data_IF_807927437153
#
_entry.id   IF_807927437153
#
_cell.length_a   1.000
_cell.length_b   1.000
_cell.length_c   1.000
_cell.angle_alpha   90.00
_cell.angle_beta   90.00
_cell.angle_gamma   90.00
#
_symmetry.space_group_name_H-M   'P 1'
#
loop_
_entity.id
_entity.type
_entity.pdbx_description
1 polymer ?
#
# COMPACT_ATOMS: atom_id res chain seq x y z
N UNK A 1 -7.12 20.52 11.69
CA UNK A 1 -6.54 19.03 12.13
C UNK A 1 -8.12 18.14 12.38
N UNK A 2 -8.72 18.64 12.38
CA UNK A 2 -10.77 17.90 12.77
C UNK A 2 -10.85 17.46 11.61
N UNK A 3 -10.88 17.72 10.31
CA UNK A 3 -11.00 17.35 9.02
C UNK A 3 -10.59 15.74 8.39
N UNK A 4 -9.21 15.71 9.07
CA UNK A 4 -8.50 14.58 9.13
C UNK A 4 -8.79 13.32 9.67
N UNK A 5 -9.64 13.06 10.98
CA UNK A 5 -10.18 12.63 11.99
C UNK A 5 -10.81 11.09 11.65
N UNK A 6 -11.13 10.94 10.25
CA UNK A 6 -12.02 9.77 9.84
C UNK A 6 -11.06 9.63 9.10
N UNK A 7 -10.21 9.89 8.84
CA UNK A 7 -9.37 9.22 7.69
C UNK A 7 -8.26 8.63 8.29
N UNK A 8 -7.99 8.62 9.39
CA UNK A 8 -6.63 6.88 10.29
C UNK A 8 -7.86 6.46 10.86
N UNK A 9 -7.13 5.08 10.49
CA UNK A 9 -7.85 4.26 11.27
C UNK A 9 -7.60 4.24 12.89
N UNK A 10 -6.49 4.04 12.91
CA UNK A 10 -6.22 4.49 14.68
C UNK A 10 -5.89 5.84 14.92
N UNK A 11 -6.52 6.89 15.68
CA UNK A 11 -6.37 8.03 16.40
C UNK A 11 -5.16 7.88 16.66
N UNK A 12 -4.30 7.29 17.70
CA UNK A 12 -3.54 7.01 17.76
C UNK A 12 -2.25 6.64 17.02
N UNK A 13 -2.57 6.40 16.00
CA UNK A 13 -1.54 5.61 15.31
C UNK A 13 -1.66 7.17 13.84
N UNK A 14 -0.53 8.66 13.31
CA UNK A 14 -0.66 9.18 12.92
C UNK A 14 0.62 9.73 12.42
N UNK A 15 0.78 9.74 10.63
CA UNK A 15 1.88 9.93 10.43
C UNK A 15 2.69 11.60 11.12
N UNK A 16 3.92 10.89 10.85
CA UNK A 16 4.26 12.46 11.73
C UNK A 16 5.25 13.91 10.65
N UNK A 17 4.73 14.75 10.82
CA UNK A 17 4.85 15.87 9.82
C UNK A 17 6.08 15.89 8.90
N UNK A 18 7.22 15.68 9.73
CA UNK A 18 8.52 15.42 9.07
C UNK A 18 8.27 14.91 7.93
N UNK A 19 7.67 13.56 7.91
CA UNK A 19 7.79 12.63 6.71
C UNK A 19 6.61 12.11 6.09
N UNK A 20 5.78 12.48 6.63
CA UNK A 20 4.57 12.26 5.69
C UNK A 20 4.62 11.99 4.18
N UNK A 21 3.37 11.49 3.59
CA UNK A 21 3.15 11.34 2.36
C UNK A 21 2.40 13.03 2.38
N UNK A 22 2.35 13.79 1.07
CA UNK A 22 1.64 14.89 0.90
C UNK A 22 0.96 14.84 0.06
N UNK A 23 0.08 14.44 -0.62
CA UNK A 23 -0.81 14.69 -1.93
C UNK A 23 -0.91 16.23 -2.37
N UNK A 24 -1.13 15.96 -3.59
CA UNK A 24 -1.23 17.28 -4.09
C UNK A 24 -2.86 17.60 -3.71
N UNK A 25 -2.84 19.11 -3.61
CA UNK A 25 -3.73 19.75 -2.75
C UNK A 25 -5.07 19.96 -4.02
N UNK A 26 -6.25 19.81 -3.35
CA UNK A 26 -7.25 19.57 -4.53
C UNK A 26 -8.12 20.88 -4.36
N UNK A 27 -8.18 21.92 -4.92
CA UNK A 27 -8.92 23.12 -4.79
C UNK A 27 -10.29 23.23 -4.26
N UNK A 28 -10.23 23.99 -3.07
CA UNK A 28 -11.30 23.79 -2.16
C UNK A 28 -12.17 22.74 -1.52
N UNK A 29 -11.37 21.52 -1.39
CA UNK A 29 -11.46 21.25 -0.39
C UNK A 29 -10.38 20.76 0.30
N UNK A 30 -10.70 21.11 1.87
CA UNK A 30 -9.56 20.83 3.12
C UNK A 30 -9.35 19.54 3.15
N UNK A 31 -7.77 19.41 3.81
CA UNK A 31 -7.47 17.87 4.12
C UNK A 31 -7.49 17.35 2.64
N UNK A 32 -7.20 17.74 1.87
CA UNK A 32 -6.96 16.73 0.79
C UNK A 32 -5.73 16.57 0.84
N UNK A 33 -5.07 17.19 0.88
CA UNK A 33 -3.00 17.01 1.02
C UNK A 33 -2.96 15.71 2.02
N UNK A 34 -3.68 15.38 2.54
CA UNK A 34 -3.76 14.21 3.89
C UNK A 34 -4.26 13.23 3.09
N UNK A 35 -3.31 12.07 3.88
CA UNK A 35 -3.25 10.65 3.82
C UNK A 35 -2.32 10.26 5.26
N UNK A 36 -2.77 8.96 6.06
CA UNK A 36 -2.19 8.55 6.76
C UNK A 36 -0.99 7.47 6.38
N UNK A 37 0.13 7.95 5.81
CA UNK A 37 1.13 7.29 5.16
C UNK A 37 2.55 8.21 5.38
N UNK A 38 3.61 7.64 5.64
CA UNK A 38 4.98 8.19 5.75
C UNK A 38 6.25 7.28 4.93
N UNK A 39 7.02 8.31 4.46
CA UNK A 39 7.96 8.19 3.62
C UNK A 39 9.03 7.24 4.78
N UNK A 40 9.69 6.34 4.64
CA UNK A 40 10.41 5.54 5.48
C UNK A 40 12.11 5.60 4.35
N UNK A 41 13.31 5.45 5.29
CA UNK A 41 14.68 5.63 4.81
C UNK A 41 14.76 3.53 4.49
N UNK A 42 15.60 3.55 3.62
CA UNK A 42 16.14 2.57 3.35
C UNK A 42 17.60 2.04 3.86
N UNK A 43 17.69 1.08 3.56
CA UNK A 43 19.52 1.07 3.29
C UNK A 43 20.26 1.88 2.46
N UNK A 44 20.97 3.00 2.69
CA UNK A 44 22.10 3.55 2.03
C UNK A 44 21.11 4.93 1.18
N UNK A 45 19.59 4.24 1.44
CA UNK A 45 18.57 4.92 0.04
C UNK A 45 17.91 5.98 0.96
N UNK A 46 17.69 7.02 0.47
CA UNK A 46 16.25 8.34 1.65
C UNK A 46 15.30 8.09 0.82
N UNK A 47 13.95 7.67 1.58
CA UNK A 47 13.24 7.47 1.62
C UNK A 47 12.43 6.13 0.40
N UNK A 48 13.16 4.87 0.01
CA UNK A 48 12.20 3.93 -0.69
C UNK A 48 10.91 3.65 -0.81
N UNK A 49 10.83 3.58 0.55
CA UNK A 49 9.53 2.97 1.18
C UNK A 49 8.57 4.08 1.54
N UNK A 50 7.29 4.11 1.08
CA UNK A 50 6.04 4.53 1.85
C UNK A 50 5.77 3.38 3.10
N UNK A 51 5.66 3.87 3.90
CA UNK A 51 4.35 2.69 4.85
C UNK A 51 2.80 3.70 5.09
N UNK A 52 2.22 3.12 4.98
CA UNK A 52 0.57 3.16 5.58
C UNK A 52 -0.38 2.22 5.69
N UNK A 53 -1.48 2.75 6.59
CA UNK A 53 -2.89 1.93 7.08
C UNK A 53 -2.77 1.63 5.84
N UNK A 54 -3.85 0.43 5.79
CA UNK A 54 -4.82 0.06 4.96
C UNK A 54 -5.88 0.96 4.64
N UNK A 55 -6.01 1.16 3.30
CA UNK A 55 -7.43 1.75 3.44
C UNK A 55 -8.72 1.75 3.74
N UNK A 56 -9.12 3.04 4.41
CA UNK A 56 -10.42 3.00 4.63
C UNK A 56 -11.57 3.25 3.48
N UNK A 57 -12.45 2.82 3.91
CA UNK A 57 -13.84 3.40 2.50
C UNK A 57 -13.75 4.60 2.64
N UNK A 58 -13.61 5.31 2.90
CA UNK A 58 -13.58 7.04 2.96
C UNK A 58 -11.99 7.51 2.24
N UNK A 59 -11.06 6.52 2.17
CA UNK A 59 -9.74 6.76 1.51
C UNK A 59 -9.35 5.99 0.67
N UNK A 60 -10.07 5.58 0.01
CA UNK A 60 -9.34 4.46 -1.33
C UNK A 60 -9.12 5.56 -1.95
N UNK A 61 -9.83 6.60 -2.67
CA UNK A 61 -9.25 7.52 -3.48
C UNK A 61 -8.08 8.05 -3.54
N UNK A 62 -7.50 8.53 -1.94
CA UNK A 62 -6.75 9.51 -1.32
C UNK A 62 -5.44 8.08 -1.46
N UNK A 63 -5.55 6.86 -1.28
CA UNK A 63 -4.63 5.65 -1.21
C UNK A 63 -4.09 5.43 -2.80
N UNK A 64 -4.85 5.69 -3.82
CA UNK A 64 -4.90 5.09 -5.33
C UNK A 64 -4.00 6.59 -5.67
N UNK A 65 -4.22 7.51 -5.57
CA UNK A 65 -3.90 9.24 -5.74
C UNK A 65 -2.22 8.89 -5.17
N UNK A 66 -2.04 8.52 -4.10
CA UNK A 66 -0.87 8.42 -3.27
C UNK A 66 -0.10 7.29 -4.34
N UNK A 67 -0.21 6.78 -4.99
CA UNK A 67 0.27 5.67 -5.48
C UNK A 67 0.18 6.37 -6.98
N UNK A 68 0.01 7.05 -7.61
CA UNK A 68 -0.04 7.32 -9.43
C UNK A 68 0.88 8.82 -8.42
N UNK A 69 0.62 9.96 -7.54
CA UNK A 69 1.51 10.79 -7.24
C UNK A 69 2.76 10.56 -6.99
N UNK A 70 3.13 9.24 -6.30
CA UNK A 70 4.23 8.93 -6.00
C UNK A 70 5.14 8.26 -6.97
N UNK A 71 4.51 7.91 -7.89
CA UNK A 71 5.52 7.15 -9.20
C UNK A 71 5.56 5.50 -8.80
N UNK A 72 4.52 5.44 -7.68
CA UNK A 72 4.90 4.32 -7.08
C UNK A 72 3.72 2.80 -8.03
N UNK A 73 4.69 1.94 -8.32
CA UNK A 73 4.15 0.57 -8.69
C UNK A 73 4.32 -0.86 -8.56
N UNK A 74 4.49 -0.79 -6.94
CA UNK A 74 4.43 -1.84 -6.29
C UNK A 74 3.57 -2.05 -4.93
N UNK A 75 3.18 -2.10 -4.28
CA UNK A 75 1.97 -2.55 -3.23
C UNK A 75 2.99 -4.43 -2.64
N UNK A 76 2.69 -3.63 -1.20
CA UNK A 76 3.26 -4.91 -0.34
C UNK A 76 2.20 -4.85 0.94
N UNK A 77 1.36 -5.63 0.66
CA UNK A 77 0.09 -6.28 1.57
C UNK A 77 1.00 -7.12 2.20
N UNK A 78 1.04 -6.70 4.12
CA UNK A 78 0.96 -8.08 4.89
C UNK A 78 -0.35 -7.78 5.41
N UNK A 79 -1.43 -7.57 5.35
CA UNK A 79 -2.78 -7.72 6.36
C UNK A 79 -3.42 -8.76 5.83
N UNK A 80 -4.13 -9.43 6.73
CA UNK A 80 -4.71 -10.64 6.75
C UNK A 80 -6.42 -9.85 6.22
N UNK A 81 -6.69 -10.96 5.41
CA UNK A 81 -8.41 -10.47 5.10
C UNK A 81 -9.17 -10.38 6.20
N UNK A 82 -9.61 -9.86 7.17
CA UNK A 82 -10.34 -9.63 8.18
C UNK A 82 -11.70 -10.87 7.96
N UNK A 83 -11.94 -11.52 8.71
CA UNK A 83 -13.06 -12.41 8.80
C UNK A 83 -14.38 -11.67 8.61
N UNK A 84 -15.45 -12.32 8.26
CA UNK A 84 -16.94 -11.72 8.01
C UNK A 84 -17.55 -11.77 9.17
N UNK A 85 -16.78 -12.27 10.93
CA UNK A 85 -16.91 -11.85 12.27
C UNK A 85 -15.91 -10.86 12.86
N UNK A 86 -15.04 -10.32 12.02
CA UNK A 86 -14.43 -8.82 12.54
C UNK A 86 -15.05 -8.00 12.88
N UNK A 87 -15.15 -7.26 14.02
CA UNK A 87 -15.98 -6.24 14.04
C UNK A 87 -15.38 -4.79 13.07
N UNK A 88 -13.73 -4.96 12.58
CA UNK A 88 -13.17 -4.08 11.65
C UNK A 88 -13.18 -4.25 10.10
N UNK A 89 -14.40 -5.50 9.77
CA UNK A 89 -14.56 -6.03 8.57
C UNK A 89 -15.12 -4.97 7.69
N UNK A 90 -16.11 -3.80 8.18
CA UNK A 90 -17.08 -3.27 7.42
C UNK A 90 -15.70 -1.72 6.94
N UNK A 91 -14.69 -1.73 7.76
CA UNK A 91 -14.11 -1.03 7.49
C UNK A 91 -12.53 -1.12 6.92
N UNK A 92 -12.43 -2.52 5.94
CA UNK A 92 -11.74 -3.28 5.64
C UNK A 92 -11.48 -3.11 3.69
N UNK A 93 -12.26 -2.21 3.32
CA UNK A 93 -12.54 -2.39 1.91
C UNK A 93 -11.06 -3.32 1.11
N UNK A 94 -11.51 -4.20 0.28
CA UNK A 94 -10.86 -4.78 -0.73
C UNK A 94 -10.76 -3.48 -1.94
N UNK A 95 -9.66 -2.72 -1.33
CA UNK A 95 -9.46 -1.78 -2.62
C UNK A 95 -9.03 -1.77 -3.93
N UNK A 96 -9.06 -2.65 -4.14
CA UNK A 96 -8.57 -3.24 -6.28
C UNK A 96 -9.84 -3.99 -6.84
N UNK A 97 -11.24 -4.20 -5.95
CA UNK A 97 -12.40 -5.00 -6.10
C UNK A 97 -13.52 -3.79 -6.44
N UNK A 98 -14.45 -3.90 -6.93
CA UNK A 98 -16.28 -3.35 -6.80
C UNK A 98 -16.61 -4.03 -6.37
N UNK A 99 -17.59 -4.22 -4.96
CA UNK A 99 -18.62 -4.58 -4.38
C UNK A 99 -19.87 -4.86 -5.41
N UNK A 100 -19.63 -5.32 -6.61
CA UNK A 100 -20.88 -5.40 -7.66
C UNK A 100 -20.59 -6.22 -8.69
N UNK A 101 -19.34 -6.63 -9.43
CA UNK A 101 -18.62 -7.69 -10.07
C UNK A 101 -17.39 -7.31 -10.03
N UNK A 102 -16.66 -8.76 -10.47
CA UNK A 102 -15.31 -8.68 -11.04
C UNK A 102 -15.16 -7.49 -12.40
N UNK A 103 -14.27 -7.16 -12.08
CA UNK A 103 -13.81 -5.82 -13.80
C UNK A 103 -13.58 -4.66 -12.53
N UNK A 104 -13.41 -3.86 -13.33
CA UNK A 104 -12.66 -2.66 -13.48
C UNK A 104 -13.17 -2.18 -12.54
N UNK A 105 -12.96 -1.54 -11.18
CA UNK A 105 -13.02 -0.76 -10.13
C UNK A 105 -12.34 0.50 -9.99
N UNK A 106 -13.43 1.30 -9.62
CA UNK A 106 -13.07 2.95 -9.59
C UNK A 106 -13.41 3.69 -8.32
N UNK A 107 -12.09 4.62 -8.25
CA UNK A 107 -11.84 5.08 -6.82
C UNK A 107 -11.81 6.91 -7.14
N UNK A 108 -12.45 8.02 -7.25
CA UNK A 108 -12.73 9.04 -7.84
C UNK A 108 -12.01 9.15 -9.64
N UNK A 109 -11.06 9.49 -9.65
CA UNK A 109 -10.45 9.99 -10.79
C UNK A 109 -9.41 8.49 -11.78
N UNK A 110 -9.44 7.35 -10.59
CA UNK A 110 -8.61 6.51 -10.66
C UNK A 110 -9.03 5.45 -11.14
N UNK A 111 -9.02 4.40 -12.56
CA UNK A 111 -9.66 3.16 -12.62
C UNK A 111 -8.56 2.00 -12.21
N UNK A 112 -9.11 0.88 -11.54
CA UNK A 112 -7.95 -0.17 -11.40
C UNK A 112 -8.50 -1.39 -11.93
N UNK A 113 -8.37 -1.39 -13.34
CA UNK A 113 -8.00 -2.95 -13.50
C UNK A 113 -7.60 -4.10 -13.49
N UNK A 114 -8.17 -5.57 -13.39
CA UNK A 114 -7.73 -6.55 -12.50
C UNK A 114 -7.05 -6.91 -14.07
N UNK A 115 -5.66 -7.21 -14.29
CA UNK A 115 -5.13 -7.61 -15.67
C UNK A 115 -4.72 -9.22 -15.19
N UNK A 116 -4.11 -9.77 -13.93
CA UNK A 116 -3.42 -10.79 -13.83
C UNK A 116 -3.42 -11.07 -12.16
N UNK A 117 -3.64 -12.38 -11.79
CA UNK A 117 -3.27 -12.72 -10.63
C UNK A 117 -2.77 -14.36 -10.48
N UNK A 118 -1.57 -14.54 -9.86
CA UNK A 118 -0.83 -15.59 -9.75
C UNK A 118 -1.06 -16.08 -8.16
N UNK A 119 -0.96 -17.69 -7.78
CA UNK A 119 -1.09 -18.02 -6.97
C UNK A 119 0.14 -18.81 -6.64
N UNK A 120 1.18 -18.07 -5.83
CA UNK A 120 2.38 -18.06 -5.25
C UNK A 120 2.45 -19.05 -4.04
N UNK A 121 3.75 -20.19 -3.46
CA UNK A 121 3.79 -20.90 -2.81
C UNK A 121 4.23 -19.55 -1.72
N UNK A 122 3.18 -18.98 -0.73
CA UNK A 122 3.10 -17.91 0.34
C UNK A 122 2.89 -16.87 -0.04
N UNK A 123 2.04 -16.58 -1.07
CA UNK A 123 1.25 -15.24 -1.20
C UNK A 123 0.66 -14.88 -2.60
N UNK A 124 0.17 -13.92 -2.74
CA UNK A 124 -0.46 -13.83 -4.45
C UNK A 124 -0.30 -12.43 -4.87
N UNK A 125 0.41 -12.47 -5.91
CA UNK A 125 0.40 -11.59 -7.02
C UNK A 125 -0.03 -11.28 -7.86
N UNK A 126 -0.91 -9.90 -7.45
CA UNK A 126 -1.81 -9.19 -8.60
C UNK A 126 -1.36 -8.45 -9.57
N UNK A 127 -1.74 -8.65 -11.08
CA UNK A 127 -1.13 -7.21 -11.69
C UNK A 127 -2.16 -6.34 -11.59
N UNK A 128 -2.59 -5.13 -12.20
CA UNK A 128 -3.31 -4.23 -12.23
C UNK A 128 -2.80 -3.34 -13.20
N UNK A 129 -3.70 -3.00 -13.84
CA UNK A 129 -3.12 -1.57 -14.72
C UNK A 129 -4.42 -0.31 -14.06
N UNK A 130 -3.57 0.64 -13.55
CA UNK A 130 -3.92 1.85 -13.09
C UNK A 130 -3.92 3.32 -14.09
N UNK A 131 -5.28 3.81 -13.90
CA UNK A 131 -5.20 4.71 -14.93
C UNK A 131 -6.05 5.75 -14.59
N UNK A 132 -5.38 7.02 -14.82
CA UNK A 132 -6.07 8.21 -14.59
C UNK A 132 -7.39 8.82 -15.91
N UNK A 133 -8.53 8.79 -15.24
CA UNK A 133 -9.19 8.80 -16.19
C UNK A 133 -9.48 10.41 -16.46
N UNK A 134 -8.09 11.11 -16.13
CA UNK A 134 -8.79 12.86 -16.29
C UNK A 134 -7.83 13.02 -17.69
N UNK A 135 -6.59 12.08 -17.69
CA UNK A 135 -5.99 12.35 -19.27
C UNK A 135 -5.51 10.84 -20.28
N UNK A 136 -6.28 9.81 -19.55
CA UNK A 136 -6.19 8.22 -20.15
C UNK A 136 -5.11 7.99 -19.68
N UNK A 137 -3.91 8.33 -18.92
CA UNK A 137 -2.77 7.58 -18.46
C UNK A 137 -2.79 6.32 -17.85
N UNK A 138 -2.01 5.49 -18.23
CA UNK A 138 -2.27 4.18 -17.75
C UNK A 138 -0.89 3.91 -17.41
N UNK A 139 -0.77 2.91 -16.12
CA UNK A 139 0.64 2.35 -15.82
C UNK A 139 0.49 1.06 -15.07
N UNK A 140 1.26 0.27 -15.15
CA UNK A 140 1.28 -1.30 -14.46
C UNK A 140 1.54 -1.22 -12.82
N UNK A 141 0.65 -1.80 -12.21
CA UNK A 141 1.11 -1.62 -10.87
C UNK A 141 0.65 -2.95 -9.98
N UNK A 142 1.79 -3.56 -9.52
CA UNK A 142 1.87 -5.06 -8.45
C UNK A 142 1.51 -4.92 -6.93
N UNK A 143 0.52 -6.34 -7.14
CA UNK A 143 0.26 -6.24 -5.22
C UNK A 143 0.95 -7.75 -4.79
N UNK A 144 1.84 -7.42 -3.77
CA UNK A 144 2.14 -8.66 -3.27
C UNK A 144 1.28 -9.34 -2.08
N UNK A 145 0.94 -9.82 -1.88
CA UNK A 145 -0.35 -9.97 -0.75
C UNK A 145 -0.18 -11.31 -0.24
N UNK A 146 0.87 -11.08 1.41
CA UNK A 146 1.31 -12.20 1.65
C UNK A 146 0.46 -12.19 2.88
N UNK A 147 -0.92 -12.38 2.87
CA UNK A 147 -2.06 -12.41 4.00
C UNK A 147 -2.39 -13.56 4.09
N UNK A 148 -1.70 -14.80 2.92
CA UNK A 148 -2.48 -15.61 3.69
C UNK A 148 -1.16 -16.25 4.10
N UNK A 149 -0.09 -15.84 4.67
CA UNK A 149 0.90 -16.75 5.24
C UNK A 149 0.87 -16.12 6.83
N UNK A 150 -0.07 -16.01 7.74
CA UNK A 150 -0.39 -15.07 8.97
C UNK A 150 1.15 -15.95 9.93
N UNK A 151 1.04 -17.33 9.65
CA UNK A 151 1.77 -18.56 10.62
C UNK A 151 3.05 -17.56 10.33
N UNK A 152 3.66 -17.64 9.06
CA UNK A 152 5.38 -17.54 8.88
C UNK A 152 6.03 -16.44 8.72
N UNK A 153 5.18 -15.49 9.44
CA UNK A 153 5.71 -13.80 9.63
C UNK A 153 7.44 -13.88 9.87
N UNK A 154 8.42 -14.76 10.47
CA UNK A 154 9.58 -15.02 10.05
C UNK A 154 10.38 -15.39 8.85
N UNK A 155 9.51 -16.20 8.15
CA UNK A 155 9.89 -16.83 7.02
C UNK A 155 9.59 -15.81 5.98
N UNK A 156 8.36 -14.92 6.05
CA UNK A 156 8.48 -14.33 5.13
C UNK A 156 9.07 -12.70 4.84
N UNK A 157 9.59 -12.80 6.43
CA UNK A 157 10.82 -11.59 5.85
C UNK A 157 11.87 -12.07 5.13
N UNK A 158 12.34 -13.31 5.20
CA UNK A 158 13.43 -13.54 3.48
C UNK A 158 12.67 -13.31 2.58
N UNK A 159 11.46 -14.20 2.16
CA UNK A 159 11.15 -13.79 0.95
C UNK A 159 10.70 -12.63 0.47
N UNK A 160 10.26 -11.88 1.19
CA UNK A 160 9.73 -10.47 1.29
C UNK A 160 10.86 -9.59 1.03
N UNK A 161 11.80 -9.79 1.44
CA UNK A 161 13.66 -9.38 1.28
C UNK A 161 13.83 -9.99 -0.01
N UNK A 162 13.69 -11.47 -0.74
CA UNK A 162 14.09 -12.02 -1.76
C UNK A 162 13.16 -11.42 -2.96
N UNK A 163 11.95 -10.57 -2.80
CA UNK A 163 11.37 -10.58 -3.74
C UNK A 163 11.73 -8.99 -3.91
N UNK A 164 11.55 -8.13 -3.02
CA UNK A 164 12.93 -6.88 -2.62
C UNK A 164 14.38 -6.63 -3.74
N UNK A 165 14.61 -7.86 -3.87
CA UNK A 165 16.00 -8.29 -4.37
C UNK A 165 15.90 -8.79 -5.55
N UNK A 166 14.77 -9.35 -6.06
CA UNK A 166 14.35 -10.15 -7.43
C UNK A 166 13.79 -8.61 -8.11
N UNK A 167 13.55 -7.62 -7.53
CA UNK A 167 13.51 -6.65 -8.54
C UNK A 167 14.20 -5.47 -8.52
N UNK A 168 15.72 -5.63 -7.48
CA UNK A 168 16.79 -5.20 -7.98
C UNK A 168 17.10 -6.22 -9.02
N UNK A 169 17.71 -7.19 -9.32
CA UNK A 169 17.91 -8.49 -10.64
C UNK A 169 17.29 -8.42 -11.78
N UNK A 170 16.45 -7.93 -11.77
CA UNK A 170 15.34 -7.50 -13.31
C UNK A 170 16.35 -7.10 -14.46
N UNK A 171 16.75 -7.88 -15.59
CA UNK A 171 17.48 -7.61 -16.70
C UNK A 171 17.02 -6.18 -17.39
N UNK A 172 15.53 -6.15 -17.07
CA UNK A 172 15.28 -5.40 -17.40
C UNK A 172 15.62 -3.18 -16.76
N UNK A 173 16.77 -3.11 -17.66
CA UNK A 173 16.89 -1.47 -17.69
C UNK A 173 15.74 -0.66 -17.94
N UNK A 174 14.82 -0.79 -16.99
CA UNK A 174 13.38 0.31 -17.70
C UNK A 174 12.64 -0.17 -16.84
N UNK A 175 12.38 0.31 -15.36
CA UNK A 175 11.52 1.97 -15.97
C UNK A 175 12.03 2.81 -14.00
N UNK A 176 12.12 4.16 -13.80
CA UNK A 176 12.47 4.87 -12.87
C UNK A 176 11.29 4.38 -11.85
N UNK A 177 10.99 3.81 -10.41
CA UNK A 177 10.80 2.80 -9.93
C UNK A 177 10.96 4.04 -8.27
N UNK A 178 10.28 5.19 -7.85
CA UNK A 178 10.96 5.86 -7.15
C UNK A 178 10.55 5.68 -5.45
N UNK A 179 9.43 4.95 -5.43
CA UNK A 179 9.05 4.64 -4.06
C UNK A 179 8.31 3.27 -4.18
N UNK A 180 8.54 2.47 -3.43
CA UNK A 180 8.10 1.22 -3.13
C UNK A 180 7.04 1.30 -1.89
N UNK A 181 5.39 0.75 -2.07
CA UNK A 181 4.95 1.20 -1.21
C UNK A 181 4.23 -0.16 -0.17
N UNK A 182 4.68 -0.08 0.79
CA UNK A 182 3.89 -1.24 2.05
C UNK A 182 2.83 -0.58 2.70
N UNK A 183 1.99 -1.52 2.31
CA UNK A 183 0.92 -1.75 2.70
C UNK A 183 0.82 -2.43 4.64
N UNK A 184 0.97 -1.39 5.31
CA UNK A 184 1.77 -2.33 6.67
C UNK A 184 0.16 -1.68 7.59
N UNK A 185 -0.99 -2.11 7.69
CA UNK A 185 -1.69 -2.14 8.72
C UNK A 185 -1.48 -2.88 9.95
N UNK A 186 -0.88 -1.74 10.94
CA UNK A 186 -0.13 -2.13 12.33
C UNK A 186 -1.48 -2.88 13.38
N UNK A 187 -2.52 -3.03 12.86
CA UNK A 187 -3.89 -3.32 13.58
C UNK A 187 -3.56 -5.07 13.86
N UNK A 188 -3.02 -5.96 13.00
CA UNK A 188 -3.46 -7.37 13.34
C UNK A 188 -2.28 -7.79 13.49
N UNK A 189 -1.18 -7.29 14.50
CA UNK A 189 0.14 -7.99 15.20
C UNK A 189 0.75 -6.41 16.04
N UNK A 190 -0.14 -6.42 17.65
CA UNK A 190 0.85 -5.67 18.63
C UNK A 190 1.81 -5.73 18.63
N UNK A 191 2.86 -4.57 18.73
CA UNK A 191 3.95 -4.02 19.15
C UNK A 191 5.49 -4.54 18.25
N UNK A 192 4.94 -5.72 17.24
CA UNK A 192 6.40 -6.51 16.96
C UNK A 192 5.74 -5.96 15.36
N UNK A 193 5.16 -5.18 15.21
CA UNK A 193 5.26 -5.34 13.12
C UNK A 193 5.93 -3.73 13.18
N UNK A 194 5.98 -2.69 14.13
CA UNK A 194 6.83 -1.62 14.69
C UNK A 194 8.84 -1.98 14.61
N UNK A 195 8.40 -3.28 15.06
CA UNK A 195 9.84 -4.25 15.46
C UNK A 195 10.03 -5.12 13.93
N UNK A 196 8.91 -5.40 13.07
CA UNK A 196 9.03 -6.21 11.92
C UNK A 196 9.56 -4.86 10.68
N UNK A 197 8.84 -3.81 11.15
CA UNK A 197 9.14 -2.74 10.17
C UNK A 197 10.42 -2.28 10.03
N UNK A 198 10.81 -1.99 11.67
CA UNK A 198 12.50 -1.62 12.26
C UNK A 198 13.25 -3.18 11.40
N UNK A 199 12.74 -4.38 11.57
CA UNK A 199 13.71 -5.70 11.17
C UNK A 199 13.68 -5.37 9.58
N UNK A 200 13.28 -5.40 8.60
CA UNK A 200 12.78 -5.25 7.64
C UNK A 200 13.40 -3.81 7.00
N UNK A 201 14.10 -2.78 7.98
CA UNK A 201 14.65 -2.08 7.52
C UNK A 201 16.10 -1.84 7.78
N UNK A 202 16.12 -2.26 9.01
CA UNK A 202 17.45 -2.34 9.69
C UNK A 202 18.34 -4.15 9.73
N UNK A 203 17.31 -4.68 9.25
CA UNK A 203 18.29 -6.54 9.22
C UNK A 203 19.63 -6.20 7.68
N UNK A 204 19.99 -4.80 7.18
CA UNK A 204 20.98 -4.72 6.93
C UNK A 204 22.48 -4.00 7.59
N UNK A 205 22.69 -5.60 8.43
CA UNK A 205 23.90 -5.15 9.32
C UNK A 205 25.07 -6.04 8.48
#
# INVERSE_FOLDING_TARGET
>A
MQTNLAKNRLLSIIPHNANRVILSSIRGVDGSDYVNASYIDGYRSRAPYIATQAPLTATLEDFWRMLWETESNLIVRLQATPSKMDPCADDMPIYWQSSSAPGPARFGFFVVDPVAEYQMPGYVLREFRLTDARDGRSRTVRQFDASSSADLMEEMAGELIRLVRARAMSPVKSVSTRHSIVICDLYCYGANVIAFVKLMLFSFK
#
